data_IF_020549128990
#
_entry.id   IF_020549128990
#
_cell.length_a   1.000
_cell.length_b   1.000
_cell.length_c   1.000
_cell.angle_alpha   90.00
_cell.angle_beta   90.00
_cell.angle_gamma   90.00
#
_symmetry.space_group_name_H-M   'P 1'
#
loop_
_entity.id
_entity.type
_entity.pdbx_description
1 polymer ?
#
# COMPACT_ATOMS: atom_id res chain seq x y z
N UNK A 1 37.00 9.54 13.48
CA UNK A 1 36.03 8.75 12.63
C UNK A 1 34.61 8.59 13.02
N UNK A 2 33.83 9.68 12.39
CA UNK A 2 32.07 9.99 12.98
C UNK A 2 31.18 8.77 12.08
N UNK A 3 30.71 8.14 13.74
CA UNK A 3 30.04 6.84 12.90
C UNK A 3 28.70 7.55 12.03
N UNK A 4 28.33 6.31 11.04
CA UNK A 4 27.46 6.98 10.13
C UNK A 4 26.41 6.94 10.78
N UNK A 5 25.66 8.38 10.79
CA UNK A 5 24.46 8.67 11.48
C UNK A 5 23.37 7.74 9.94
N UNK A 6 22.76 6.65 11.47
CA UNK A 6 21.34 6.54 10.58
C UNK A 6 20.41 6.90 9.71
N UNK A 7 19.56 6.84 9.15
CA UNK A 7 18.23 7.95 8.56
C UNK A 7 17.74 7.51 9.56
N UNK A 8 16.44 8.54 9.73
CA UNK A 8 14.97 8.22 10.96
C UNK A 8 14.18 6.91 10.25
N UNK A 9 14.68 6.56 9.34
CA UNK A 9 14.22 5.33 8.32
C UNK A 9 14.57 4.23 9.01
N UNK A 10 15.77 4.49 8.94
CA UNK A 10 16.49 2.97 9.34
C UNK A 10 16.45 2.94 10.97
N UNK A 11 16.25 4.06 11.81
CA UNK A 11 15.86 3.70 13.49
C UNK A 11 14.57 3.20 13.48
N UNK A 12 13.14 3.44 12.74
CA UNK A 12 12.45 3.41 13.09
C UNK A 12 12.21 1.52 13.16
N UNK A 13 12.93 1.12 12.10
CA UNK A 13 12.90 -0.57 11.47
C UNK A 13 13.65 -1.25 12.97
N UNK A 14 14.79 -0.55 13.72
CA UNK A 14 15.44 -0.79 14.78
C UNK A 14 14.86 -0.84 16.20
N UNK A 15 14.04 0.26 16.06
CA UNK A 15 13.09 -0.20 17.20
C UNK A 15 11.44 -1.01 17.61
N UNK A 16 10.75 -1.61 15.96
CA UNK A 16 9.53 -2.08 16.22
C UNK A 16 9.81 -3.31 16.57
N UNK A 17 9.27 -3.96 17.60
CA UNK A 17 9.21 -5.46 18.23
C UNK A 17 8.01 -6.46 16.89
N UNK A 18 7.82 -7.92 16.58
CA UNK A 18 7.74 -8.64 16.26
C UNK A 18 6.12 -8.26 16.59
N UNK A 19 6.05 -8.57 17.79
CA UNK A 19 4.35 -7.87 18.80
C UNK A 19 3.81 -7.14 18.17
N UNK A 20 4.12 -6.36 17.96
CA UNK A 20 3.46 -4.79 17.55
C UNK A 20 3.05 -4.90 15.64
N UNK A 21 3.47 -6.04 15.07
CA UNK A 21 3.45 -6.01 13.49
C UNK A 21 2.71 -7.31 13.17
N UNK A 22 2.64 -8.18 14.00
CA UNK A 22 2.01 -10.02 14.07
C UNK A 22 0.86 -9.86 14.00
N UNK A 23 -0.10 -10.94 13.33
CA UNK A 23 -1.37 -10.95 13.49
C UNK A 23 -1.58 -11.58 14.62
N UNK A 24 -2.66 -11.49 15.40
CA UNK A 24 -2.65 -12.66 16.70
C UNK A 24 -3.89 -13.67 16.35
N UNK A 25 -4.85 -13.14 15.81
CA UNK A 25 -5.71 -14.58 15.26
C UNK A 25 -5.19 -15.18 13.88
N UNK A 26 -4.76 -16.30 14.62
CA UNK A 26 -4.03 -17.42 13.98
C UNK A 26 -5.15 -18.51 13.68
N UNK A 27 -5.19 -18.81 12.59
CA UNK A 27 -6.04 -19.80 11.99
C UNK A 27 -5.00 -20.84 12.53
N UNK A 28 -5.35 -22.05 13.33
CA UNK A 28 -4.55 -23.67 13.28
C UNK A 28 -4.77 -24.59 13.14
N UNK A 29 -4.50 -25.79 13.01
CA UNK A 29 -4.68 -27.21 12.65
C UNK A 29 -3.97 -27.69 13.80
N UNK A 30 -4.74 -29.26 13.99
CA UNK A 30 -3.94 -30.24 15.26
C UNK A 30 -3.38 -31.31 14.37
N UNK A 31 -2.42 -31.99 14.82
CA UNK A 31 -1.75 -33.07 14.23
C UNK A 31 -2.46 -34.23 13.73
N UNK A 32 -3.72 -34.48 14.03
CA UNK A 32 -4.48 -35.53 13.83
C UNK A 32 -5.45 -35.17 13.00
N UNK A 33 -5.49 -33.98 12.55
CA UNK A 33 -6.51 -33.65 12.07
C UNK A 33 -6.26 -34.42 10.88
N UNK A 34 -7.24 -34.52 9.48
CA UNK A 34 -7.02 -35.28 8.24
C UNK A 34 -6.92 -34.26 7.21
N UNK A 35 -5.64 -34.27 5.88
CA UNK A 35 -5.78 -33.72 5.11
C UNK A 35 -7.30 -33.07 4.50
N UNK A 36 -8.02 -33.70 4.56
CA UNK A 36 -9.80 -33.41 4.43
C UNK A 36 -10.14 -32.42 5.15
N UNK A 37 -9.50 -32.78 6.44
CA UNK A 37 -10.13 -31.28 7.36
C UNK A 37 -9.75 -30.05 7.49
N UNK A 38 -7.84 -30.29 6.64
CA UNK A 38 -7.06 -28.65 6.16
C UNK A 38 -7.55 -28.50 5.09
N UNK A 39 -8.64 -29.11 4.16
CA UNK A 39 -9.12 -28.76 2.76
C UNK A 39 -9.99 -27.26 3.22
N UNK A 40 -11.02 -28.32 3.81
CA UNK A 40 -12.39 -27.32 4.62
C UNK A 40 -11.56 -26.03 4.88
N UNK A 41 -10.66 -26.04 5.66
CA UNK A 41 -10.21 -25.63 7.02
C UNK A 41 -9.38 -23.98 5.73
N UNK A 42 -8.78 -24.26 5.16
CA UNK A 42 -7.72 -23.28 4.12
C UNK A 42 -9.13 -22.93 3.26
N UNK A 43 -9.66 -23.28 2.79
CA UNK A 43 -10.96 -22.76 1.74
C UNK A 43 -11.82 -22.11 2.53
N UNK A 44 -12.51 -22.34 3.56
CA UNK A 44 -13.51 -21.23 4.74
C UNK A 44 -12.43 -20.06 4.89
N UNK A 45 -11.46 -20.08 5.14
CA UNK A 45 -10.12 -18.99 5.98
C UNK A 45 -9.99 -18.35 4.81
N UNK A 46 -9.67 -18.87 3.83
CA UNK A 46 -8.81 -18.43 2.46
C UNK A 46 -7.59 -18.28 2.85
N UNK A 47 -6.81 -18.79 3.03
CA UNK A 47 -5.78 -19.44 3.85
C UNK A 47 -4.68 -20.83 2.65
N UNK A 48 -3.64 -20.00 2.57
CA UNK A 48 -3.03 -21.04 1.19
C UNK A 48 -1.72 -21.86 2.46
N UNK A 49 -1.88 -21.80 4.25
CA UNK A 49 -0.80 -22.45 5.08
C UNK A 49 -1.10 -22.01 6.50
N UNK A 50 -1.58 -22.91 7.03
CA UNK A 50 -1.11 -22.67 8.56
C UNK A 50 -0.37 -23.23 9.46
N UNK A 51 0.11 -22.98 10.79
CA UNK A 51 0.75 -23.38 11.66
C UNK A 51 0.07 -25.13 12.22
N UNK A 52 0.72 -25.66 12.38
CA UNK A 52 0.05 -27.01 13.13
C UNK A 52 0.27 -26.85 14.42
N UNK A 53 -0.52 -26.78 15.30
CA UNK A 53 -0.66 -26.76 17.38
C UNK A 53 -0.85 -27.95 18.10
N UNK A 54 -0.06 -28.40 18.83
CA UNK A 54 -0.25 -29.26 19.66
C UNK A 54 -0.82 -28.37 21.31
N UNK A 55 -1.36 -28.89 22.19
CA UNK A 55 -1.42 -27.72 23.26
C UNK A 55 -0.74 -26.86 23.61
N UNK A 56 -1.51 -25.80 22.59
CA UNK A 56 -0.83 -24.43 22.26
C UNK A 56 0.51 -24.58 21.92
N UNK A 57 1.21 -25.50 21.75
CA UNK A 57 3.05 -25.37 21.02
C UNK A 57 2.75 -25.77 19.55
N UNK A 58 3.71 -24.82 18.69
CA UNK A 58 3.91 -25.08 17.55
C UNK A 58 4.72 -26.41 17.41
N UNK A 59 4.36 -26.91 16.61
CA UNK A 59 4.73 -28.73 16.45
C UNK A 59 4.56 -29.08 15.11
N UNK A 60 4.80 -27.79 14.16
CA UNK A 60 4.71 -28.06 12.44
C UNK A 60 3.89 -26.82 11.72
N UNK A 61 4.15 -26.87 10.48
CA UNK A 61 3.93 -26.25 9.56
C UNK A 61 3.30 -27.02 8.20
N UNK A 62 1.65 -26.87 7.53
CA UNK A 62 1.32 -27.35 6.82
C UNK A 62 0.87 -26.37 5.42
N UNK A 63 1.12 -26.41 4.36
CA UNK A 63 0.37 -25.63 3.41
C UNK A 63 -0.11 -25.95 2.21
N UNK A 64 -0.55 -25.40 1.29
CA UNK A 64 -1.58 -25.78 0.07
C UNK A 64 -0.74 -26.94 -0.80
N UNK A 65 0.64 -26.56 -0.60
CA UNK A 65 1.35 -27.60 -1.58
C UNK A 65 1.04 -28.99 -0.82
N UNK A 66 1.60 -29.07 0.18
CA UNK A 66 1.55 -30.52 0.97
C UNK A 66 0.05 -30.84 0.61
N UNK A 67 -1.11 -30.14 0.88
CA UNK A 67 -2.55 -30.67 0.24
C UNK A 67 -2.60 -31.14 -0.45
N UNK A 68 -2.01 -29.98 -1.85
CA UNK A 68 -1.97 -30.45 -3.51
C UNK A 68 -1.40 -32.21 -3.33
N UNK A 69 -0.03 -32.37 -2.79
CA UNK A 69 0.51 -33.51 -2.99
C UNK A 69 -0.15 -34.29 -2.65
N UNK A 70 -0.83 -34.68 -1.39
CA UNK A 70 -1.75 -35.85 -0.92
C UNK A 70 -2.96 -35.74 -1.34
N UNK A 71 -4.01 -35.05 -2.51
CA UNK A 71 -4.36 -35.27 -3.07
C UNK A 71 -4.22 -35.82 -4.55
N UNK A 72 -2.48 -35.90 -4.54
CA UNK A 72 -1.94 -36.48 -6.05
C UNK A 72 -1.78 -38.07 -5.79
N UNK A 73 -1.37 -37.85 -4.32
CA UNK A 73 -1.32 -39.21 -4.05
C UNK A 73 -2.30 -40.31 -3.44
N UNK A 74 -3.55 -39.65 -3.55
CA UNK A 74 -4.79 -40.27 -3.08
C UNK A 74 -4.79 -40.45 -1.41
N UNK A 75 -4.21 -39.14 -0.61
CA UNK A 75 -3.85 -39.55 0.64
C UNK A 75 -5.00 -38.71 1.47
N UNK A 76 -5.62 -38.45 1.35
CA UNK A 76 -6.48 -37.32 1.84
C UNK A 76 -7.28 -37.51 3.02
N UNK A 77 -7.12 -38.70 3.20
CA UNK A 77 -7.46 -39.33 4.68
C UNK A 77 -6.27 -39.43 5.74
N UNK A 78 -5.01 -39.21 5.19
CA UNK A 78 -3.39 -38.88 6.15
C UNK A 78 -4.21 -37.75 7.16
N UNK A 79 -3.57 -38.54 8.50
CA UNK A 79 -3.28 -37.36 9.63
C UNK A 79 -2.18 -36.45 8.78
N UNK A 80 -2.66 -35.21 9.16
CA UNK A 80 -1.53 -33.46 9.11
C UNK A 80 -0.04 -34.13 9.19
N UNK A 81 0.12 -34.54 10.82
CA UNK A 81 1.52 -35.00 11.50
C UNK A 81 2.26 -35.74 10.15
N UNK A 82 1.85 -36.18 9.37
CA UNK A 82 2.16 -37.23 8.63
C UNK A 82 2.77 -36.60 7.08
N UNK A 83 2.48 -35.25 6.87
CA UNK A 83 2.17 -34.36 5.44
C UNK A 83 2.65 -32.82 6.02
N UNK A 84 2.91 -32.66 7.37
CA UNK A 84 3.59 -31.36 7.79
C UNK A 84 5.19 -31.18 7.85
N UNK A 85 5.69 -30.40 7.77
CA UNK A 85 7.24 -29.64 7.73
C UNK A 85 7.22 -29.55 9.50
N UNK A 86 8.10 -30.39 10.01
CA UNK A 86 8.52 -30.48 11.77
C UNK A 86 9.36 -29.11 11.55
N UNK A 87 10.22 -29.10 10.62
CA UNK A 87 11.40 -27.68 10.98
C UNK A 87 10.88 -26.85 11.01
N UNK A 88 10.39 -26.01 11.91
CA UNK A 88 9.52 -24.80 11.56
C UNK A 88 10.64 -23.84 12.02
N UNK A 89 10.87 -22.27 11.19
CA UNK A 89 11.13 -21.65 10.99
C UNK A 89 10.72 -20.81 11.81
N UNK A 90 10.73 -19.91 12.97
CA UNK A 90 9.77 -19.10 13.95
C UNK A 90 10.53 -17.22 13.92
N UNK A 91 9.75 -17.02 14.72
CA UNK A 91 10.26 -15.32 15.47
C UNK A 91 9.66 -15.26 16.93
N UNK A 92 10.67 -14.76 17.80
CA UNK A 92 9.70 -14.75 19.01
C UNK A 92 9.31 -13.35 19.28
N UNK A 93 8.32 -12.91 20.13
CA UNK A 93 7.40 -11.78 20.33
C UNK A 93 8.92 -10.45 20.09
N UNK A 94 9.59 -10.26 20.87
CA UNK A 94 10.41 -9.71 21.64
C UNK A 94 11.81 -9.42 20.36
N UNK A 95 11.60 -9.96 19.57
CA UNK A 95 12.60 -9.77 18.22
C UNK A 95 12.32 -8.64 17.64
N UNK A 96 13.44 -8.09 17.08
CA UNK A 96 13.46 -6.55 16.41
C UNK A 96 12.57 -7.00 14.83
N UNK A 97 11.89 -6.32 14.25
CA UNK A 97 11.25 -6.33 13.05
C UNK A 97 12.02 -6.39 11.75
N UNK A 98 13.50 -5.81 11.54
CA UNK A 98 14.52 -5.27 10.97
C UNK A 98 15.07 -6.99 10.78
N UNK A 99 14.76 -8.08 11.71
CA UNK A 99 15.65 -9.46 11.79
C UNK A 99 14.52 -10.04 10.75
N UNK A 100 13.52 -10.18 10.98
CA UNK A 100 12.34 -10.40 9.76
C UNK A 100 12.60 -10.48 8.51
N UNK A 101 13.01 -8.93 7.79
CA UNK A 101 13.16 -8.23 6.40
C UNK A 101 14.61 -9.25 5.92
N UNK A 102 15.78 -9.50 7.34
CA UNK A 102 16.87 -10.25 6.84
C UNK A 102 16.60 -12.01 6.38
N UNK A 103 15.30 -12.49 7.51
CA UNK A 103 14.57 -13.61 7.19
C UNK A 103 14.13 -13.72 5.95
N UNK A 104 13.02 -13.40 6.01
CA UNK A 104 12.49 -12.68 4.44
C UNK A 104 12.87 -12.72 3.40
N UNK A 105 14.07 -12.32 3.11
CA UNK A 105 14.67 -12.01 2.04
C UNK A 105 15.70 -12.94 1.53
N UNK A 106 16.03 -13.93 2.58
CA UNK A 106 17.17 -14.89 2.61
C UNK A 106 15.80 -16.18 2.35
N UNK A 107 15.11 -16.53 2.72
CA UNK A 107 14.20 -17.82 2.79
C UNK A 107 13.22 -17.45 1.66
N UNK A 108 12.50 -18.65 1.05
CA UNK A 108 11.36 -18.96 0.64
C UNK A 108 9.92 -18.43 0.91
N UNK A 109 10.07 -18.44 2.51
CA UNK A 109 8.59 -18.65 3.25
C UNK A 109 8.05 -16.98 3.10
N UNK A 110 6.36 -17.25 2.53
CA UNK A 110 5.95 -16.21 2.45
C UNK A 110 5.32 -15.94 4.01
N UNK A 111 5.22 -16.27 4.76
CA UNK A 111 4.70 -16.26 6.54
C UNK A 111 5.47 -17.11 7.73
N UNK A 112 5.38 -16.75 9.02
CA UNK A 112 6.56 -17.55 9.81
C UNK A 112 5.80 -17.08 10.89
N UNK A 113 4.98 -18.10 12.01
CA UNK A 113 4.59 -18.44 13.17
C UNK A 113 5.80 -17.29 14.22
N UNK A 114 5.01 -16.93 14.86
CA UNK A 114 5.29 -16.24 15.87
C UNK A 114 5.20 -16.61 17.51
N UNK A 115 6.40 -16.65 18.01
CA UNK A 115 6.24 -17.60 19.68
C UNK A 115 6.39 -16.34 20.63
N UNK A 116 6.12 -16.96 21.71
CA UNK A 116 6.46 -16.32 22.81
C UNK A 116 7.49 -17.04 23.61
N UNK A 117 8.19 -16.57 24.67
CA UNK A 117 9.44 -17.38 25.24
C UNK A 117 9.43 -18.65 25.70
N UNK A 118 8.22 -19.01 25.89
CA UNK A 118 7.71 -20.17 26.30
C UNK A 118 7.58 -21.02 25.58
N UNK A 119 7.46 -21.02 24.75
CA UNK A 119 7.53 -21.94 22.76
C UNK A 119 5.49 -21.87 22.45
N UNK A 120 5.02 -20.89 22.90
CA UNK A 120 3.64 -20.91 22.48
C UNK A 120 3.15 -20.27 21.50
N UNK A 121 2.85 -20.83 20.65
CA UNK A 121 2.46 -19.66 19.52
C UNK A 121 0.87 -18.26 19.85
N UNK A 122 1.72 -17.55 19.39
CA UNK A 122 0.82 -16.04 19.66
C UNK A 122 0.47 -15.08 18.60
N UNK A 123 1.08 -15.49 17.24
CA UNK A 123 0.86 -14.92 16.56
C UNK A 123 1.74 -15.54 14.97
N UNK A 124 1.22 -15.19 14.00
CA UNK A 124 1.98 -15.18 12.69
C UNK A 124 2.24 -13.60 12.29
N UNK A 125 3.81 -13.47 11.20
CA UNK A 125 3.95 -12.78 10.79
C UNK A 125 4.21 -12.81 8.87
N UNK A 126 3.90 -11.65 8.37
CA UNK A 126 4.06 -11.80 6.94
C UNK A 126 4.72 -11.11 6.32
N UNK A 127 5.14 -10.44 4.89
CA UNK A 127 5.62 -9.18 4.50
C UNK A 127 4.44 -8.24 4.76
N UNK A 128 3.64 -8.56 4.36
CA UNK A 128 2.57 -7.23 4.49
C UNK A 128 2.11 -6.95 6.06
N UNK A 129 2.02 -7.56 6.93
CA UNK A 129 2.16 -7.19 8.71
C UNK A 129 3.49 -6.25 8.91
N UNK A 130 4.53 -7.06 8.55
CA UNK A 130 5.90 -5.43 8.25
C UNK A 130 5.66 -4.35 8.10
N UNK A 131 5.30 -4.43 6.42
CA UNK A 131 5.04 -3.27 6.19
C UNK A 131 3.20 -2.07 6.83
N UNK A 132 2.56 -3.16 7.14
CA UNK A 132 1.38 -2.33 7.97
C UNK A 132 1.94 -2.00 9.20
N UNK A 133 2.66 -2.86 10.35
CA UNK A 133 3.41 -2.62 10.97
C UNK A 133 4.46 -1.42 11.30
N UNK A 134 5.21 -1.11 10.48
CA UNK A 134 5.40 0.10 9.64
C UNK A 134 4.52 1.42 9.76
N UNK A 135 3.95 1.30 8.97
CA UNK A 135 2.92 2.42 8.68
C UNK A 135 2.09 2.81 9.88
N UNK A 136 1.66 1.90 10.45
CA UNK A 136 1.15 2.11 11.99
C UNK A 136 2.31 2.76 12.65
N UNK A 137 3.68 2.25 12.75
CA UNK A 137 3.90 3.60 13.87
C UNK A 137 4.68 4.68 13.16
N UNK A 138 4.66 4.89 11.41
CA UNK A 138 4.40 6.00 11.47
C UNK A 138 3.51 6.82 11.47
N UNK A 139 2.48 6.63 11.38
CA UNK A 139 1.38 6.92 12.07
C UNK A 139 1.54 7.57 13.28
N UNK A 140 1.38 6.56 14.33
CA UNK A 140 1.75 7.19 15.71
C UNK A 140 2.63 8.12 16.20
N UNK A 141 3.71 7.70 15.19
CA UNK A 141 4.92 9.29 15.40
C UNK A 141 4.39 10.79 14.56
N UNK A 142 3.86 10.80 13.77
CA UNK A 142 2.70 11.40 13.08
C UNK A 142 1.76 12.51 14.24
N UNK A 143 0.99 11.65 14.71
CA UNK A 143 -0.07 12.05 15.74
C UNK A 143 0.82 12.74 17.01
N UNK A 144 1.82 12.04 17.28
CA UNK A 144 3.01 12.46 18.88
C UNK A 144 3.00 13.79 18.18
N UNK A 145 3.93 13.80 16.96
CA UNK A 145 4.25 15.69 16.68
C UNK A 145 3.04 16.33 16.22
N UNK A 146 1.80 15.91 16.11
CA UNK A 146 0.47 17.22 15.64
C UNK A 146 -0.11 17.02 17.12
N UNK A 147 -0.31 16.19 18.26
CA UNK A 147 -0.49 16.64 19.72
C UNK A 147 0.28 17.73 20.40
N UNK A 148 1.35 18.53 19.74
CA UNK A 148 2.24 19.86 20.17
C UNK A 148 1.18 20.83 19.22
N UNK A 149 0.46 20.38 18.61
CA UNK A 149 -0.93 21.79 18.32
C UNK A 149 -2.00 21.35 17.23
N UNK A 150 -3.27 22.10 17.91
CA UNK A 150 -4.50 21.19 18.10
C UNK A 150 -4.94 21.20 16.11
N UNK A 151 -5.75 20.20 15.63
CA UNK A 151 -7.53 20.48 15.64
C UNK A 151 -8.54 19.61 15.63
N UNK A 152 -9.34 19.66 15.89
CA UNK A 152 -10.88 18.46 15.55
C UNK A 152 -10.96 17.18 14.74
N UNK A 153 -12.10 16.39 15.37
CA UNK A 153 -12.14 14.90 15.44
C UNK A 153 -12.96 14.20 14.16
N UNK A 154 -13.75 14.71 14.04
CA UNK A 154 -14.46 14.30 13.12
C UNK A 154 -15.05 13.51 11.81
N UNK A 155 -14.11 13.59 11.07
CA UNK A 155 -14.22 13.06 9.65
C UNK A 155 -13.00 12.36 9.35
N UNK A 156 -12.26 11.73 9.70
CA UNK A 156 -11.05 10.93 9.71
C UNK A 156 -11.52 9.37 8.91
N UNK A 157 -11.40 9.22 7.49
CA UNK A 157 -11.43 7.92 6.90
C UNK A 157 -10.68 6.62 7.47
N UNK A 158 -11.32 5.96 8.66
CA UNK A 158 -9.95 5.22 9.43
C UNK A 158 -9.47 4.05 8.64
N UNK A 159 -8.24 4.14 8.52
CA UNK A 159 -7.07 2.91 8.12
C UNK A 159 -7.74 1.61 8.97
N UNK A 160 -8.58 1.72 9.69
CA UNK A 160 -9.64 0.62 9.95
C UNK A 160 -9.94 -0.27 8.51
N UNK A 161 -10.49 0.61 7.65
CA UNK A 161 -11.61 0.61 6.91
C UNK A 161 -10.88 -0.28 5.29
N UNK A 162 -9.54 0.34 5.56
CA UNK A 162 -8.25 -0.30 4.53
C UNK A 162 -8.06 -1.80 4.51
N UNK A 163 -7.85 -2.19 5.58
CA UNK A 163 -7.65 -3.59 6.01
C UNK A 163 -8.30 -4.61 5.67
N UNK A 164 -9.61 -4.26 5.93
CA UNK A 164 -10.56 -5.50 5.29
C UNK A 164 -10.70 -5.88 4.09
N UNK A 165 -10.03 -5.39 2.91
CA UNK A 165 -10.33 -5.99 1.64
C UNK A 165 -8.75 -6.49 1.33
N UNK A 166 -7.86 -6.72 2.06
CA UNK A 166 -6.88 -7.44 1.69
C UNK A 166 -6.17 -8.82 1.56
N UNK A 167 -7.38 -9.60 1.27
CA UNK A 167 -6.85 -11.17 0.52
C UNK A 167 -6.91 -11.00 -0.58
N UNK A 168 -6.12 -10.92 -1.46
CA UNK A 168 -5.33 -11.32 -2.41
C UNK A 168 -3.76 -10.86 -3.42
N UNK A 169 -3.24 -11.59 -3.55
CA UNK A 169 -1.64 -12.11 -3.95
C UNK A 169 -0.75 -11.01 -4.80
N UNK A 170 -1.31 -10.00 -4.45
CA UNK A 170 -0.44 -9.03 -5.87
C UNK A 170 -1.10 -7.49 -4.99
N UNK A 171 0.44 -7.59 -3.85
CA UNK A 171 0.61 -5.97 -3.44
C UNK A 171 -0.07 -4.66 -4.48
N UNK A 172 -0.42 -4.40 -4.72
CA UNK A 172 -0.70 -3.03 -5.25
C UNK A 172 -1.41 -2.13 -4.14
N UNK A 173 -0.28 -0.61 -3.83
CA UNK A 173 -0.70 0.23 -3.30
C UNK A 173 -1.83 1.54 -3.87
N UNK A 174 -2.77 1.86 -3.52
CA UNK A 174 -3.76 2.64 -3.80
C UNK A 174 -3.54 3.92 -2.45
N UNK A 175 -3.22 4.78 -3.34
CA UNK A 175 -3.23 6.35 -2.25
C UNK A 175 -4.74 6.88 -3.24
N UNK A 176 -5.78 7.76 -2.49
CA UNK A 176 -6.62 8.63 -2.78
C UNK A 176 -6.35 9.70 -2.10
N UNK A 177 -6.71 10.98 -2.49
CA UNK A 177 -6.56 12.11 -2.16
C UNK A 177 -7.71 12.81 -2.69
N UNK A 178 -8.47 13.63 -1.86
CA UNK A 178 -9.20 14.24 -2.15
C UNK A 178 -9.08 16.31 -2.60
N UNK A 179 -9.17 16.45 -4.00
CA UNK A 179 -8.50 18.15 -4.07
C UNK A 179 -10.08 18.70 -3.70
N UNK A 180 -10.08 20.00 -3.02
CA UNK A 180 -10.72 21.03 -2.93
C UNK A 180 -11.15 21.40 -4.07
N UNK A 181 -12.40 22.19 -4.83
CA UNK A 181 -12.32 23.54 -5.98
C UNK A 181 -12.72 24.08 -4.72
N UNK A 182 -11.40 25.23 -4.78
CA UNK A 182 -11.82 26.22 -3.52
C UNK A 182 -11.57 27.54 -4.65
N UNK A 183 -12.17 28.94 -4.26
CA UNK A 183 -11.51 30.34 -4.52
C UNK A 183 -10.41 30.63 -4.19
N UNK A 184 -9.26 30.51 -4.69
CA UNK A 184 -7.89 30.93 -4.05
C UNK A 184 -6.99 29.76 -4.01
N UNK A 185 -7.21 28.63 -4.87
CA UNK A 185 -6.29 27.68 -4.29
C UNK A 185 -5.54 27.01 -2.93
N UNK A 186 -6.12 27.40 -2.19
CA UNK A 186 -5.82 26.66 -0.32
C UNK A 186 -5.82 25.33 -0.71
N UNK A 187 -4.54 25.03 -0.51
CA UNK A 187 -4.29 23.91 -0.31
C UNK A 187 -4.09 23.26 -1.55
N UNK A 188 -3.61 23.65 -2.27
CA UNK A 188 -3.40 23.67 -3.67
C UNK A 188 -1.91 23.00 -3.96
N UNK A 189 -1.61 21.56 -4.62
CA UNK A 189 -0.02 20.92 -4.18
C UNK A 189 0.07 19.92 -3.31
N UNK A 190 -1.36 20.10 -2.28
CA UNK A 190 -1.16 19.26 -1.32
C UNK A 190 -0.99 17.72 -1.69
N UNK A 191 -2.16 17.22 -2.51
CA UNK A 191 -2.05 15.69 -2.44
C UNK A 191 -0.85 15.20 -3.33
N UNK A 192 -0.18 16.05 -4.46
CA UNK A 192 1.32 15.65 -4.94
C UNK A 192 2.42 16.07 -4.05
N UNK A 193 2.67 17.05 -2.85
CA UNK A 193 3.58 16.78 -2.19
C UNK A 193 3.34 15.65 -1.36
N UNK A 194 2.31 15.36 -0.94
CA UNK A 194 2.14 14.04 -0.22
C UNK A 194 2.27 12.47 -0.43
N UNK A 195 2.12 12.77 -2.07
CA UNK A 195 2.09 11.75 -2.73
C UNK A 195 3.61 11.31 -2.99
N UNK A 196 3.81 12.39 -3.36
CA UNK A 196 5.89 12.65 -3.32
C UNK A 196 6.48 12.02 -2.40
N UNK A 197 5.95 12.38 -1.04
CA UNK A 197 6.54 12.19 0.15
C UNK A 197 6.36 10.39 0.77
N UNK A 198 5.13 9.74 0.44
CA UNK A 198 4.71 8.19 0.42
C UNK A 198 5.93 7.66 -0.27
N UNK A 199 5.77 8.04 -2.05
CA UNK A 199 6.82 7.47 -2.56
C UNK A 199 8.10 7.25 -2.61
N UNK A 200 8.65 8.65 -1.83
CA UNK A 200 9.86 8.55 -1.33
C UNK A 200 10.33 7.39 0.00
N UNK A 201 9.30 7.35 0.57
CA UNK A 201 9.40 6.40 1.57
C UNK A 201 9.13 4.90 1.02
N UNK A 202 8.50 4.72 -0.34
CA UNK A 202 8.27 3.71 -0.75
C UNK A 202 9.30 3.23 -1.31
N UNK A 203 10.21 3.93 -1.61
CA UNK A 203 11.92 3.54 -2.24
C UNK A 203 12.26 4.17 -3.94
N UNK A 204 10.84 4.75 -4.18
CA UNK A 204 11.19 5.42 -5.44
C UNK A 204 12.09 6.34 -5.85
N UNK A 205 12.80 5.92 -7.02
CA UNK A 205 13.99 6.86 -7.12
C UNK A 205 13.70 8.50 -7.23
N UNK A 206 14.83 9.62 -6.86
CA UNK A 206 14.41 10.59 -6.99
C UNK A 206 14.78 11.53 -8.28
N UNK A 207 14.48 10.52 -9.79
CA UNK A 207 14.35 10.93 -11.20
C UNK A 207 12.47 11.23 -11.40
N UNK A 208 12.09 9.65 -10.71
CA UNK A 208 11.11 9.08 -10.81
C UNK A 208 10.08 10.33 -10.17
N UNK A 209 10.50 10.32 -8.78
CA UNK A 209 9.59 11.24 -8.02
C UNK A 209 9.45 12.97 -8.40
N UNK A 210 10.49 13.07 -8.96
CA UNK A 210 10.45 14.52 -9.83
C UNK A 210 9.48 14.75 -10.71
N UNK A 211 9.19 13.49 -11.65
CA UNK A 211 8.31 13.84 -12.58
C UNK A 211 6.59 13.48 -12.12
N UNK A 212 6.35 12.24 -10.88
CA UNK A 212 5.65 12.13 -10.42
C UNK A 212 4.95 13.25 -9.60
N UNK A 213 5.47 14.17 -9.11
CA UNK A 213 5.16 15.59 -8.21
C UNK A 213 5.19 16.22 -8.98
N UNK A 214 5.32 16.39 -10.44
CA UNK A 214 5.23 17.81 -11.06
C UNK A 214 4.14 17.49 -11.68
N UNK A 215 3.84 16.10 -12.54
CA UNK A 215 2.12 15.84 -12.86
C UNK A 215 1.20 16.01 -12.59
N UNK A 216 1.64 15.96 -10.99
CA UNK A 216 0.43 15.57 -10.00
C UNK A 216 -0.29 16.76 -9.26
N UNK A 217 0.85 17.60 -9.43
CA UNK A 217 0.43 19.05 -8.67
C UNK A 217 -0.14 19.92 -10.46
N UNK A 218 0.02 19.73 -11.72
CA UNK A 218 -0.60 20.41 -12.81
C UNK A 218 -1.89 19.71 -12.36
N UNK A 219 -2.19 18.57 -12.36
CA UNK A 219 -3.47 17.71 -12.58
C UNK A 219 -4.33 18.42 -11.08
N UNK A 220 -3.97 18.63 -9.96
CA UNK A 220 -4.21 19.00 -8.99
C UNK A 220 -4.94 20.41 -9.18
N UNK A 221 -4.31 21.40 -9.68
CA UNK A 221 -4.43 22.71 -10.10
C UNK A 221 -5.16 22.82 -11.04
N UNK A 222 -5.48 21.86 -12.28
CA UNK A 222 -6.42 21.44 -12.77
C UNK A 222 -8.17 21.30 -12.41
N UNK A 223 -8.08 20.33 -11.35
CA UNK A 223 -8.98 19.97 -10.83
C UNK A 223 -9.43 21.20 -9.72
N UNK A 224 -8.39 21.76 -9.08
CA UNK A 224 -9.16 22.61 -8.12
C UNK A 224 -9.23 24.45 -8.88
N UNK A 225 -9.06 24.28 -10.68
CA UNK A 225 -9.26 25.47 -11.25
C UNK A 225 -10.46 25.33 -12.07
N UNK A 226 -10.73 24.42 -12.25
CA UNK A 226 -11.62 24.09 -13.26
C UNK A 226 -13.00 23.51 -12.71
N UNK A 227 -13.18 22.75 -11.53
CA UNK A 227 -14.03 21.93 -11.34
C UNK A 227 -14.91 22.32 -9.76
N UNK A 228 -15.41 22.09 -9.09
CA UNK A 228 -15.74 21.94 -7.71
C UNK A 228 -14.58 21.17 -6.64
N UNK A 229 -13.81 20.59 -7.35
CA UNK A 229 -12.96 19.45 -6.59
C UNK A 229 -13.09 18.51 -7.62
N UNK A 230 -12.31 16.98 -6.95
CA UNK A 230 -12.00 15.92 -7.88
C UNK A 230 -11.20 14.81 -6.63
N UNK A 231 -10.37 14.20 -7.35
CA UNK A 231 -9.93 13.12 -6.88
C UNK A 231 -8.60 12.92 -7.43
N UNK A 232 -7.56 12.40 -6.80
CA UNK A 232 -6.42 12.03 -7.32
C UNK A 232 -5.88 10.70 -6.64
N UNK A 233 -5.67 9.65 -7.42
CA UNK A 233 -5.72 8.38 -6.98
C UNK A 233 -4.61 8.15 -7.54
N UNK A 234 -3.32 7.46 -6.59
CA UNK A 234 -2.64 6.53 -7.68
C UNK A 234 -1.86 5.48 -6.89
N UNK A 235 -1.97 3.93 -7.79
CA UNK A 235 -1.69 2.96 -8.18
C UNK A 235 -0.44 2.51 -7.93
N UNK A 236 -0.06 2.00 -7.06
CA UNK A 236 1.95 1.79 -7.41
C UNK A 236 1.48 0.23 -7.30
N UNK A 237 1.85 -0.28 -8.96
CA UNK A 237 2.31 -1.90 -8.90
C UNK A 237 3.60 -2.45 -9.52
N UNK A 238 3.35 -3.50 -9.35
CA UNK A 238 4.41 -4.17 -10.27
C UNK A 238 5.51 -4.12 -11.26
N UNK A 239 4.96 -3.28 -12.60
CA UNK A 239 4.83 -2.58 -13.30
C UNK A 239 5.60 -1.35 -13.43
N UNK A 240 5.39 -0.32 -12.27
CA UNK A 240 5.22 0.77 -11.98
C UNK A 240 4.04 1.69 -10.99
N UNK A 241 4.12 3.06 -11.47
CA UNK A 241 3.23 3.95 -10.73
C UNK A 241 2.25 4.86 -11.40
N UNK A 242 0.64 4.21 -11.60
CA UNK A 242 -0.27 5.27 -12.50
C UNK A 242 -0.81 5.98 -11.27
N UNK A 243 -0.85 7.31 -11.88
CA UNK A 243 -1.81 8.49 -10.91
C UNK A 243 -3.09 8.66 -12.10
N UNK A 244 -4.05 8.62 -11.09
CA UNK A 244 -5.11 9.04 -11.89
C UNK A 244 -5.57 10.54 -11.52
N UNK A 245 -6.73 11.37 -12.02
CA UNK A 245 -7.66 12.72 -11.46
C UNK A 245 -8.72 12.93 -12.18
N UNK A 246 -9.63 12.39 -10.90
CA UNK A 246 -11.02 12.25 -11.86
C UNK A 246 -12.05 13.72 -11.12
N UNK A 247 -12.57 14.08 -11.76
CA UNK A 247 -13.51 14.89 -11.75
C UNK A 247 -15.08 14.72 -12.33
N UNK A 248 -15.92 14.82 -11.39
CA UNK A 248 -17.19 15.19 -12.05
C UNK A 248 -17.90 17.03 -12.55
N UNK A 249 -16.46 17.23 -12.88
CA UNK A 249 -16.75 18.90 -13.72
C UNK A 249 -17.52 18.41 -14.82
N UNK A 250 -17.29 20.09 -15.38
CA UNK A 250 -18.17 19.82 -16.90
C UNK A 250 -17.66 18.95 -18.02
N UNK A 251 -16.46 18.52 -17.75
CA UNK A 251 -15.76 17.77 -19.12
C UNK A 251 -14.91 19.25 -20.01
N UNK A 252 -14.33 18.59 -20.71
CA UNK A 252 -13.68 19.37 -21.66
C UNK A 252 -14.29 19.24 -23.09
N UNK A 253 -14.84 20.18 -23.95
CA UNK A 253 -15.12 19.66 -24.73
C UNK A 253 -14.71 19.45 -26.22
N UNK A 254 -13.05 19.69 -26.27
CA UNK A 254 -12.42 19.45 -27.44
C UNK A 254 -11.03 19.62 -26.23
N UNK A 255 -10.57 18.21 -26.32
CA UNK A 255 -9.55 17.77 -25.76
C UNK A 255 -8.48 17.79 -26.25
N UNK A 256 -8.46 17.59 -27.73
CA UNK A 256 -7.00 18.09 -29.12
C UNK A 256 -6.75 19.37 -28.61
N UNK A 257 -7.88 19.77 -28.34
CA UNK A 257 -7.48 21.53 -28.19
C UNK A 257 -7.11 21.92 -26.77
N UNK A 258 -7.34 21.09 -25.93
CA UNK A 258 -7.14 21.89 -24.61
C UNK A 258 -5.44 21.03 -24.55
N UNK A 259 -4.84 20.14 -25.31
CA UNK A 259 -3.35 19.68 -24.94
C UNK A 259 -2.64 20.65 -26.01
N UNK A 260 -3.28 21.95 -26.29
CA UNK A 260 -2.05 22.54 -27.50
C UNK A 260 -1.77 23.36 -26.50
N UNK A 261 -0.37 23.65 -26.72
CA UNK A 261 0.28 24.72 -25.75
C UNK A 261 -0.13 26.04 -25.55
N UNK A 262 -0.06 26.35 -24.47
CA UNK A 262 -0.61 27.51 -24.45
C UNK A 262 -2.31 28.09 -24.64
N UNK A 263 -2.88 27.11 -25.38
CA UNK A 263 -4.52 27.14 -24.99
C UNK A 263 -4.82 27.19 -23.64
N UNK A 264 -6.02 27.44 -23.23
CA UNK A 264 -6.18 27.76 -21.59
C UNK A 264 -7.69 28.97 -21.54
N UNK A 265 -8.74 27.50 -20.76
CA UNK A 265 -9.73 28.32 -20.62
C UNK A 265 -10.13 28.36 -19.26
N UNK A 266 -8.87 28.76 -18.68
CA UNK A 266 -8.82 29.22 -17.45
C UNK A 266 -9.94 30.76 -16.90
N UNK A 267 -11.01 30.10 -15.52
CA UNK A 267 -11.40 31.80 -15.31
C UNK A 267 -10.41 32.58 -14.38
N UNK A 268 -10.72 34.02 -14.93
CA UNK A 268 -9.99 35.20 -14.85
C UNK A 268 -9.51 35.11 -13.45
N UNK A 269 -9.61 34.74 -12.11
CA UNK A 269 -9.29 34.21 -11.01
C UNK A 269 -8.08 33.66 -11.09
N UNK A 270 -7.78 32.64 -11.50
CA UNK A 270 -6.82 31.47 -12.26
C UNK A 270 -5.79 32.31 -12.55
N UNK A 271 -6.28 32.91 -13.89
CA UNK A 271 -5.27 33.74 -14.30
C UNK A 271 -4.69 35.01 -13.57
N UNK A 272 -5.49 35.22 -12.70
CA UNK A 272 -4.85 36.58 -11.37
C UNK A 272 -3.73 35.54 -10.45
N UNK A 273 -4.05 34.37 -10.21
CA UNK A 273 -2.84 33.84 -9.41
C UNK A 273 -1.72 33.24 -10.35
N UNK A 274 -1.27 33.82 -11.47
CA UNK A 274 -0.38 33.49 -12.20
C UNK A 274 -0.09 31.71 -13.04
N UNK A 275 -1.60 31.27 -12.69
CA UNK A 275 -1.78 30.17 -13.50
C UNK A 275 -2.38 30.03 -14.76
N UNK A 276 -2.63 28.85 -15.40
CA UNK A 276 -3.48 29.45 -16.95
C UNK A 276 -3.14 29.57 -17.72
N UNK A 277 -1.76 29.76 -17.77
CA UNK A 277 -0.71 29.95 -19.24
C UNK A 277 -0.77 28.58 -20.17
N UNK A 278 -1.90 27.75 -20.16
CA UNK A 278 -2.16 27.15 -20.89
C UNK A 278 -0.94 25.73 -21.44
N UNK A 279 -0.19 25.45 -20.09
CA UNK A 279 0.95 24.75 -19.78
C UNK A 279 0.50 23.52 -18.95
N UNK A 280 -0.48 23.34 -18.28
CA UNK A 280 -0.51 21.98 -17.59
C UNK A 280 -0.56 20.53 -17.92
N UNK A 281 -1.46 20.86 -19.07
CA UNK A 281 -1.88 19.37 -19.61
C UNK A 281 0.04 19.00 -20.45
N UNK A 282 0.10 19.70 -21.22
CA UNK A 282 1.14 19.18 -21.84
C UNK A 282 2.40 19.13 -20.71
N UNK A 283 2.72 19.70 -19.64
CA UNK A 283 3.91 19.26 -18.72
C UNK A 283 3.82 18.03 -17.71
N UNK A 284 2.26 17.70 -17.73
CA UNK A 284 1.52 16.41 -17.45
C UNK A 284 2.68 15.20 -18.75
N UNK A 285 1.99 15.51 -19.61
CA UNK A 285 2.63 14.62 -21.00
C UNK A 285 4.28 14.58 -20.87
N UNK A 286 4.83 15.91 -20.60
CA UNK A 286 5.80 15.41 -20.73
C UNK A 286 6.41 15.05 -19.62
N UNK A 287 6.08 14.50 -18.82
CA UNK A 287 6.41 13.96 -17.25
C UNK A 287 6.07 12.42 -16.90
N UNK A 288 4.96 12.09 -18.00
CA UNK A 288 4.07 10.61 -17.76
C UNK A 288 5.07 10.11 -19.03
N UNK A 289 4.90 8.61 -18.54
CA UNK A 289 5.72 7.83 -20.30
C UNK A 289 4.22 7.34 -20.48
N UNK A 290 3.38 7.29 -19.98
CA UNK A 290 2.09 7.28 -20.89
C UNK A 290 0.65 8.36 -20.14
N UNK A 291 0.17 8.83 -21.00
CA UNK A 291 -1.07 9.51 -20.90
C UNK A 291 -2.12 9.30 -21.52
N UNK A 292 -3.28 9.34 -20.66
CA UNK A 292 -4.95 9.15 -21.15
C UNK A 292 -5.24 10.29 -20.63
N UNK A 293 -6.40 10.52 -21.26
CA UNK A 293 -7.37 11.90 -21.40
C UNK A 293 -8.50 11.77 -21.59
N UNK A 294 -9.21 11.14 -20.57
CA UNK A 294 -10.96 11.03 -21.15
C UNK A 294 -11.94 11.95 -20.60
N UNK A 295 -12.87 12.56 -21.47
CA UNK A 295 -13.50 13.46 -20.93
C UNK A 295 -14.90 13.63 -21.64
N UNK A 296 -15.89 14.08 -21.16
CA UNK A 296 -17.49 13.92 -21.52
C UNK A 296 -17.99 14.93 -20.89
N UNK A 297 -18.40 15.82 -21.88
CA UNK A 297 -19.19 16.53 -21.77
C UNK A 297 -20.88 16.27 -21.23
N UNK A 298 -21.38 16.55 -20.11
CA UNK A 298 -21.20 17.37 -18.79
C UNK A 298 -20.89 16.21 -17.89
N UNK A 299 -20.02 15.13 -17.91
CA UNK A 299 -19.97 14.11 -17.03
C UNK A 299 -18.84 14.37 -16.26
N UNK A 300 -17.89 15.01 -16.58
CA UNK A 300 -16.42 15.53 -16.09
C UNK A 300 -15.52 14.33 -17.08
N UNK A 301 -14.13 14.72 -16.20
CA UNK A 301 -13.05 14.22 -16.73
C UNK A 301 -12.14 12.93 -16.07
N UNK A 302 -11.69 12.15 -16.62
CA UNK A 302 -10.45 11.10 -16.31
C UNK A 302 -9.24 11.17 -16.81
N UNK A 303 -8.45 11.78 -16.34
CA UNK A 303 -6.88 11.78 -16.55
C UNK A 303 -6.10 10.62 -16.16
N UNK A 304 -5.38 9.67 -17.25
CA UNK A 304 -4.65 8.80 -16.14
C UNK A 304 -3.65 9.15 -16.83
N UNK A 305 -2.41 8.49 -15.66
CA UNK A 305 -0.72 9.13 -16.23
C UNK A 305 0.20 7.96 -15.36
N UNK A 306 0.86 7.10 -16.69
CA UNK A 306 1.80 6.22 -16.25
C UNK A 306 2.89 6.45 -16.02
N UNK A 307 3.68 5.77 -15.07
CA UNK A 307 5.56 5.88 -14.50
C UNK A 307 5.87 4.65 -14.61
N UNK A 308 6.49 4.30 -15.64
CA UNK A 308 7.12 2.92 -15.50
C UNK A 308 8.47 3.19 -14.59
N UNK A 309 8.44 2.05 -13.67
CA UNK A 309 10.01 2.15 -13.11
C UNK A 309 11.19 2.16 -13.96
N UNK A 310 10.88 1.26 -14.79
CA UNK A 310 12.07 0.71 -16.24
C UNK A 310 13.41 0.98 -15.52
N UNK A 311 13.69 -0.76 -16.29
CA UNK A 311 14.80 -1.69 -16.04
C UNK A 311 15.90 -1.04 -15.60
#
# INVERSE_FOLDING_TARGET
MTEPKLTKTQELVYEIRVEKAMTTDVVTVRPDQTMADLRIIMRDNRISGTPVVENGKLVGMISIEDLINALMSNEIDAPIRDKMKTKVDCFYTDELLVHTIAKFSKSGHTRYPVLDRSGRLVGIITKGNIVQGLLKKLEIEFEMTESTGASTREDRPTIRKFFEDVYADEISFTFKYHVAGEQGLKGAGKAASELKNVLRILGVCPPLLRRIGVATYEAEINLASYTKGGEIRALVEKWGIAVEAIDGGPGIPDVERAMQPGYSTAPDWVRELGFGAGMGLVNIKKCSDDMELKSTVPDGTHLTMKFYYTS
#
